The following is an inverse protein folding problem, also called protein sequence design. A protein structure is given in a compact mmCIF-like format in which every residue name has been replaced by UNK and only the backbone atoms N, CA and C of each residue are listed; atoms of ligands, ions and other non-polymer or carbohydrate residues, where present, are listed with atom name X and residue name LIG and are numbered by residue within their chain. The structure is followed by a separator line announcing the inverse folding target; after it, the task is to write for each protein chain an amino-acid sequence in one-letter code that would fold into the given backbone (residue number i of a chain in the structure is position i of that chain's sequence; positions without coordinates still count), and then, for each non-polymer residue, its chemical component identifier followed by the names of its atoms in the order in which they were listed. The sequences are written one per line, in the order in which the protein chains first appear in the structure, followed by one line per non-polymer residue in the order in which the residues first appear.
data_IF_464639455732
#
_entry.id   IF_464639455732
#
_cell.length_a   1.000
_cell.length_b   1.000
_cell.length_c   1.000
_cell.angle_alpha   90.00
_cell.angle_beta   90.00
_cell.angle_gamma   90.00
#
_symmetry.space_group_name_H-M   'P 1'
#
loop_
_entity.id
_entity.type
_entity.pdbx_description
1 polymer ?
#
# COMPACT_ATOMS: atom_id res chain seq x y z
N UNK A 1 -1.10 -1.91 2.44
CA UNK A 1 -2.15 -1.76 3.20
C UNK A 1 -2.98 -2.26 2.42
N UNK A 2 -3.91 -2.72 3.37
CA UNK A 2 -4.96 -3.75 3.08
C UNK A 2 -6.10 -3.11 3.79
N UNK A 3 -7.57 -3.18 3.52
CA UNK A 3 -8.63 -2.86 3.87
C UNK A 3 -10.24 -3.72 3.43
N UNK A 4 -10.98 -3.61 3.97
CA UNK A 4 -12.30 -3.33 3.65
C UNK A 4 -13.26 -2.46 3.49
N UNK A 5 -14.33 -2.38 2.74
CA UNK A 5 -15.29 -1.75 2.38
C UNK A 5 -16.70 -2.71 2.94
N UNK A 6 -17.66 -1.75 3.59
CA UNK A 6 -18.77 -2.43 3.59
C UNK A 6 -20.10 -2.09 2.93
N UNK A 7 -20.58 -2.41 1.48
CA UNK A 7 -21.69 -1.62 0.89
C UNK A 7 -22.82 -2.21 1.51
N UNK A 8 -23.99 -2.07 1.93
CA UNK A 8 -25.31 -2.51 1.98
C UNK A 8 -26.42 -2.47 1.00
N UNK A 9 -26.53 -3.27 0.50
CA UNK A 9 -27.47 -2.91 -0.62
C UNK A 9 -28.88 -3.63 -0.79
N UNK A 10 -29.88 -2.85 -1.25
CA UNK A 10 -31.19 -3.38 -1.14
C UNK A 10 -31.65 -3.54 -2.30
N UNK A 11 -30.66 -3.48 -3.51
CA UNK A 11 -31.23 -4.03 -4.82
C UNK A 11 -30.21 -4.76 -5.77
N UNK A 12 -29.82 -5.33 -5.03
CA UNK A 12 -28.97 -6.89 -5.28
C UNK A 12 -27.87 -6.40 -6.69
N UNK A 13 -27.20 -5.55 -6.49
CA UNK A 13 -26.25 -5.23 -7.55
C UNK A 13 -25.33 -6.10 -7.98
N UNK A 14 -24.77 -6.69 -6.77
CA UNK A 14 -24.15 -7.81 -7.32
C UNK A 14 -24.70 -9.00 -8.29
N UNK A 15 -25.99 -9.15 -8.45
CA UNK A 15 -26.58 -10.50 -9.18
C UNK A 15 -26.78 -9.32 -10.85
N UNK A 16 -26.57 -7.91 -11.30
CA UNK A 16 -26.64 -7.58 -12.14
C UNK A 16 -24.87 -7.13 -12.81
N UNK A 17 -24.22 -7.11 -11.44
CA UNK A 17 -22.49 -6.71 -11.87
C UNK A 17 -22.19 -8.08 -11.06
N UNK A 18 -21.30 -8.97 -11.83
CA UNK A 18 -20.21 -9.91 -11.33
C UNK A 18 -19.23 -9.33 -10.58
N UNK A 19 -19.41 -9.19 -9.90
CA UNK A 19 -17.89 -8.34 -9.32
C UNK A 19 -16.94 -9.95 -8.86
N UNK A 20 -15.92 -10.69 -9.22
CA UNK A 20 -15.27 -11.41 -9.38
C UNK A 20 -14.15 -11.63 -8.62
N UNK A 21 -13.76 -10.00 -8.19
CA UNK A 21 -12.23 -9.78 -7.51
C UNK A 21 -10.69 -9.52 -7.78
N UNK A 22 -11.14 -9.15 -9.35
CA UNK A 22 -10.51 -8.54 -10.55
C UNK A 22 -10.39 -6.84 -10.71
N UNK A 23 -11.63 -6.65 -9.86
CA UNK A 23 -11.16 -5.27 -10.23
C UNK A 23 -10.67 -4.00 -9.58
N UNK A 24 -10.33 -3.17 -9.87
CA UNK A 24 -10.15 -2.06 -9.16
C UNK A 24 -10.72 -1.15 -8.61
N UNK A 25 -10.38 -0.70 -7.39
CA UNK A 25 -10.97 0.54 -6.32
C UNK A 25 -10.64 1.76 -6.68
N UNK A 26 -10.91 2.66 -7.06
CA UNK A 26 -10.41 4.41 -7.15
C UNK A 26 -11.48 5.14 -5.76
N UNK A 27 -10.94 5.90 -5.44
CA UNK A 27 -11.68 6.33 -4.55
C UNK A 27 -11.41 7.59 -4.11
N UNK A 28 -12.05 9.16 -3.95
CA UNK A 28 -12.16 10.07 -3.17
C UNK A 28 -12.81 10.54 -2.11
N UNK A 29 -12.28 10.84 -0.92
CA UNK A 29 -12.94 10.86 0.42
C UNK A 29 -13.24 12.48 0.53
N UNK A 30 -14.02 13.56 0.77
CA UNK A 30 -13.43 14.73 1.72
C UNK A 30 -14.27 14.73 3.13
N UNK A 31 -13.56 15.33 3.65
CA UNK A 31 -13.95 15.23 5.25
C UNK A 31 -14.57 17.07 5.07
N UNK A 32 -15.62 17.12 5.02
CA UNK A 32 -16.96 18.77 5.03
C UNK A 32 -15.97 19.52 6.17
N UNK A 33 -15.52 18.93 7.40
CA UNK A 33 -15.17 19.88 8.31
C UNK A 33 -14.02 20.81 7.78
N UNK A 34 -12.72 20.39 7.01
CA UNK A 34 -11.58 21.11 6.52
C UNK A 34 -11.67 21.96 6.20
N UNK A 35 -12.86 22.74 5.58
CA UNK A 35 -13.02 24.25 4.41
C UNK A 35 -12.16 23.41 3.19
N UNK A 36 -12.38 24.47 2.42
CA UNK A 36 -11.37 24.52 1.51
C UNK A 36 -9.78 23.99 1.07
N UNK A 37 -9.39 23.42 2.06
CA UNK A 37 -7.93 23.28 2.32
C UNK A 37 -7.86 21.74 1.68
N UNK A 38 -7.13 21.45 0.47
CA UNK A 38 -6.60 20.54 -0.23
C UNK A 38 -6.32 19.14 1.28
N UNK A 39 -5.69 19.83 2.16
CA UNK A 39 -5.17 18.53 3.21
C UNK A 39 -6.28 17.77 3.88
N UNK A 40 -8.08 18.33 3.70
CA UNK A 40 -8.89 17.20 3.68
C UNK A 40 -9.60 16.12 3.08
N UNK A 41 -8.73 16.02 1.57
CA UNK A 41 -9.21 15.32 0.55
C UNK A 41 -8.20 14.09 0.26
N UNK A 42 -8.88 12.46 0.59
CA UNK A 42 -8.05 11.81 0.30
C UNK A 42 -8.28 10.91 -1.09
N UNK A 43 -7.34 11.45 -1.75
CA UNK A 43 -7.84 11.03 -3.03
C UNK A 43 -6.83 9.58 -3.56
N UNK A 44 -7.47 8.66 -4.03
CA UNK A 44 -7.31 7.32 -4.62
C UNK A 44 -7.33 6.97 -6.07
N UNK A 45 -7.67 8.42 -6.72
CA UNK A 45 -8.08 8.32 -8.63
C UNK A 45 -7.02 7.87 -9.04
N UNK A 46 -5.76 8.47 -8.54
CA UNK A 46 -4.05 7.45 -9.77
C UNK A 46 -3.64 6.34 -9.21
N UNK A 47 -3.37 6.49 -7.51
CA UNK A 47 -3.20 5.23 -7.26
C UNK A 47 -4.31 4.55 -6.71
N UNK A 48 -5.17 3.67 -7.63
CA UNK A 48 -5.80 2.73 -7.32
C UNK A 48 -5.76 1.29 -6.61
N UNK A 49 -6.61 1.01 -5.65
CA UNK A 49 -6.10 -0.16 -5.02
C UNK A 49 -6.76 -1.10 -6.21
N UNK A 50 -6.47 -2.31 -5.59
CA UNK A 50 -6.80 -3.58 -6.16
C UNK A 50 -7.87 -4.39 -5.21
N UNK A 51 -9.02 -4.82 -6.01
CA UNK A 51 -10.28 -5.73 -4.94
C UNK A 51 -9.25 -7.30 -4.92
N UNK A 52 -9.43 -7.90 -3.83
CA UNK A 52 -8.78 -9.77 -4.05
C UNK A 52 -9.49 -10.29 -3.53
N UNK A 53 -10.71 -10.02 -2.68
CA UNK A 53 -11.77 -11.02 -2.25
C UNK A 53 -13.14 -10.14 -1.70
N UNK A 54 -14.13 -10.87 -2.09
CA UNK A 54 -15.91 -10.72 -2.03
C UNK A 54 -16.38 -11.54 -0.54
N UNK A 55 -16.65 -10.64 -0.09
CA UNK A 55 -17.90 -11.95 0.90
C UNK A 55 -18.85 -11.17 0.96
N UNK A 56 -19.94 -11.81 0.61
CA UNK A 56 -21.67 -11.39 0.44
C UNK A 56 -22.24 -12.69 1.84
N UNK A 57 -22.78 -11.38 2.29
CA UNK A 57 -23.87 -11.94 3.53
C UNK A 57 -24.94 -11.46 3.26
N UNK A 58 -26.29 -12.67 3.28
CA UNK A 58 -27.83 -12.21 3.02
C UNK A 58 -28.32 -11.61 4.54
N UNK A 59 -28.84 -10.67 4.33
CA UNK A 59 -29.55 -9.71 5.73
C UNK A 59 -30.91 -9.67 5.59
N UNK A 60 -31.37 -9.99 6.67
CA UNK A 60 -32.87 -10.00 7.05
C UNK A 60 -33.62 -9.19 6.23
N UNK A 61 -34.64 -9.15 5.38
CA UNK A 61 -35.44 -8.15 4.68
C UNK A 61 -35.04 -7.74 3.01
N UNK A 62 -34.40 -8.91 2.28
CA UNK A 62 -33.74 -8.48 0.98
C UNK A 62 -33.04 -7.55 0.91
N UNK A 63 -31.79 -7.36 1.89
CA UNK A 63 -30.68 -6.60 1.89
C UNK A 63 -29.78 -7.74 1.79
N UNK A 64 -28.54 -7.40 1.09
CA UNK A 64 -27.61 -7.91 1.00
C UNK A 64 -26.20 -6.95 1.37
N UNK A 65 -25.46 -7.53 2.49
CA UNK A 65 -24.50 -6.94 2.52
C UNK A 65 -23.21 -7.43 2.21
N UNK A 66 -22.41 -7.02 0.96
CA UNK A 66 -21.00 -6.90 0.53
C UNK A 66 -19.88 -6.45 1.14
N UNK A 67 -18.85 -7.14 1.46
CA UNK A 67 -17.96 -6.74 1.96
C UNK A 67 -16.18 -6.86 0.91
N UNK A 68 -15.97 -5.74 0.66
CA UNK A 68 -15.16 -5.75 -0.36
C UNK A 68 -13.98 -5.56 0.37
N UNK A 69 -12.73 -7.06 -0.32
CA UNK A 69 -11.27 -6.83 0.48
C UNK A 69 -10.59 -6.13 -0.36
N UNK A 70 -9.71 -4.90 -0.28
CA UNK A 70 -8.83 -4.37 -1.27
C UNK A 70 -7.20 -4.20 -0.52
N UNK A 71 -6.56 -4.42 -1.43
CA UNK A 71 -4.96 -3.99 -1.12
C UNK A 71 -4.39 -3.43 -2.11
N UNK A 72 -3.20 -2.39 -1.43
CA UNK A 72 -2.29 -1.71 -2.11
C UNK A 72 -1.30 -2.56 -3.49
N UNK A 73 -1.61 -1.70 -4.65
CA UNK A 73 -0.75 -2.49 -6.17
C UNK A 73 0.85 -2.64 -5.14
N UNK A 74 1.31 -2.55 -4.16
CA UNK A 74 2.79 -2.50 -3.67
C UNK A 74 2.97 -3.60 -2.93
N UNK A 75 1.46 -3.83 -2.18
CA UNK A 75 1.93 -5.27 -0.79
C UNK A 75 1.49 -5.99 -1.92
N UNK A 76 0.70 -6.16 -2.86
CA UNK A 76 0.92 -7.20 -4.14
C UNK A 76 1.97 -7.72 -4.41
N UNK A 77 3.04 -6.64 -5.32
CA UNK A 77 4.45 -6.93 -5.88
C UNK A 77 5.43 -7.12 -4.66
N UNK A 78 4.98 -6.72 -3.06
CA UNK A 78 5.68 -6.95 -1.91
C UNK A 78 6.02 -8.55 -2.31
N UNK A 79 4.38 -9.46 -2.08
CA UNK A 79 4.33 -10.77 -1.53
C UNK A 79 4.68 -11.76 -3.21
N UNK A 80 4.69 -10.67 -4.15
CA UNK A 80 5.51 -11.54 -5.34
C UNK A 80 6.79 -11.68 -5.48
N UNK A 81 7.49 -10.29 -5.05
CA UNK A 81 8.84 -10.26 -5.70
C UNK A 81 9.74 -10.72 -4.51
N UNK A 82 11.04 -10.48 -4.73
CA UNK A 82 12.39 -10.91 -4.01
C UNK A 82 12.98 -10.37 -4.19
N UNK A 83 14.18 -9.28 -3.37
CA UNK A 83 15.45 -9.00 -3.61
C UNK A 83 16.27 -9.45 -3.26
N UNK A 84 17.14 -9.73 -4.42
CA UNK A 84 18.85 -10.53 -4.30
C UNK A 84 19.55 -9.39 -4.93
N UNK A 85 20.09 -8.93 -3.87
CA UNK A 85 21.08 -7.51 -3.92
C UNK A 85 22.42 -7.13 -3.22
N UNK A 86 23.80 -7.01 -3.80
CA UNK A 86 24.44 -6.39 -3.30
C UNK A 86 24.42 -4.79 -2.79
N UNK A 87 24.13 -4.36 -1.48
CA UNK A 87 24.38 -2.39 -1.60
C UNK A 87 25.51 -2.60 -0.69
N UNK A 88 26.41 -1.12 -1.12
CA UNK A 88 27.02 -0.39 -0.74
C UNK A 88 26.72 0.93 -0.58
N UNK A 89 25.64 1.64 0.09
CA UNK A 89 25.13 3.06 0.13
C UNK A 89 24.48 3.33 1.30
N UNK A 90 23.99 4.35 1.72
CA UNK A 90 23.05 4.91 2.77
C UNK A 90 22.16 4.03 2.69
N UNK A 91 21.84 3.69 4.09
CA UNK A 91 20.34 2.74 4.22
C UNK A 91 18.98 3.99 3.27
N UNK A 92 18.48 5.11 3.64
CA UNK A 92 17.90 5.80 2.55
C UNK A 92 17.59 5.33 1.32
N UNK A 93 19.30 5.75 0.38
CA UNK A 93 18.97 5.27 -0.50
C UNK A 93 19.11 3.79 -1.37
N UNK A 94 18.98 2.99 -0.31
CA UNK A 94 18.73 1.63 -0.12
C UNK A 94 17.37 1.59 -0.12
N UNK A 95 16.87 1.64 0.50
CA UNK A 95 14.94 1.96 0.79
C UNK A 95 14.79 2.56 -0.42
N UNK A 96 15.00 3.81 -0.82
CA UNK A 96 14.67 4.24 -2.40
C UNK A 96 14.60 3.55 -3.43
N UNK A 97 15.70 2.91 -3.48
CA UNK A 97 15.86 1.84 -4.75
C UNK A 97 15.18 0.60 -4.49
N UNK A 98 14.65 -0.13 -2.92
CA UNK A 98 13.51 -0.90 -2.96
C UNK A 98 12.06 -0.47 -3.40
N UNK A 99 12.03 0.67 -2.71
CA UNK A 99 10.52 1.13 -3.19
C UNK A 99 10.54 1.40 -5.19
N UNK A 100 10.87 1.96 -5.03
CA UNK A 100 11.23 3.19 -6.50
C UNK A 100 11.52 2.14 -7.80
N UNK A 101 12.40 1.04 -7.71
CA UNK A 101 13.01 0.55 -8.66
C UNK A 101 11.56 -0.49 -9.45
N UNK A 102 11.77 -0.43 -10.57
CA UNK A 102 10.95 -1.24 -11.68
C UNK A 102 10.96 -2.63 -11.03
N UNK A 103 12.02 -3.08 -11.11
CA UNK A 103 12.00 -4.79 -10.67
C UNK A 103 11.85 -5.03 -9.32
N UNK A 104 11.50 -4.01 -8.60
CA UNK A 104 10.97 -4.35 -6.87
C UNK A 104 9.65 -3.85 -6.87
N UNK A 105 9.36 -2.82 -5.91
CA UNK A 105 7.97 -2.50 -5.55
C UNK A 105 7.46 -1.44 -6.86
N UNK A 106 8.36 -0.54 -7.18
CA UNK A 106 7.64 0.40 -8.31
C UNK A 106 6.65 0.89 -7.80
N UNK A 107 6.69 1.94 -6.47
CA UNK A 107 6.41 2.44 -5.78
C UNK A 107 6.00 4.18 -7.06
N UNK A 108 4.82 4.15 -7.28
CA UNK A 108 4.41 5.68 -7.83
C UNK A 108 4.08 7.09 -7.03
N UNK A 109 3.68 6.69 -5.77
CA UNK A 109 3.70 7.30 -4.69
C UNK A 109 4.39 8.09 -4.00
N UNK A 110 4.40 9.45 -3.58
CA UNK A 110 5.02 10.36 -2.86
C UNK A 110 5.78 9.64 -1.92
N UNK A 111 7.02 9.86 -1.59
CA UNK A 111 7.58 8.97 -0.86
C UNK A 111 8.16 9.99 0.39
N UNK A 112 7.80 9.59 1.66
CA UNK A 112 8.96 10.73 2.50
C UNK A 112 10.19 9.86 2.95
N UNK A 113 11.54 10.09 2.95
CA UNK A 113 11.98 9.07 3.01
C UNK A 113 13.58 10.24 3.77
N UNK A 114 13.94 9.76 5.31
CA UNK A 114 14.67 10.60 5.85
C UNK A 114 16.14 10.35 5.80
N UNK A 115 16.69 11.17 5.38
CA UNK A 115 17.80 10.90 4.81
C UNK A 115 18.95 10.32 6.52
N UNK A 116 19.26 9.37 6.35
CA UNK A 116 20.15 8.44 6.95
C UNK A 116 21.67 8.23 7.25
N UNK A 117 22.46 8.41 8.50
CA UNK A 117 24.06 8.45 8.74
C UNK A 117 24.69 7.01 8.46
N UNK A 118 25.56 6.82 7.50
CA UNK A 118 26.55 5.71 7.75
C UNK A 118 26.50 4.63 5.99
N UNK A 119 27.05 4.61 5.60
CA UNK A 119 27.24 3.87 4.32
C UNK A 119 27.52 2.28 4.92
N UNK A 120 26.31 1.44 4.29
CA UNK A 120 26.52 0.19 4.98
C UNK A 120 26.44 -0.78 3.25
N UNK A 121 27.68 -1.98 3.65
CA UNK A 121 27.88 -2.54 3.06
C UNK A 121 27.00 -4.05 3.62
N UNK A 122 26.23 -4.42 2.75
CA UNK A 122 25.12 -5.41 2.89
C UNK A 122 24.41 -6.63 1.61
N UNK A 123 24.36 -7.67 1.83
CA UNK A 123 24.11 -8.64 1.12
C UNK A 123 22.80 -9.16 1.30
N UNK A 124 21.80 -9.10 0.39
CA UNK A 124 20.49 -9.57 0.77
C UNK A 124 20.33 -10.67 -0.45
N UNK A 125 19.90 -11.50 0.42
CA UNK A 125 20.19 -13.03 -0.30
C UNK A 125 18.63 -13.23 -1.42
N UNK A 126 17.78 -13.67 -0.52
CA UNK A 126 16.33 -13.53 -1.00
C UNK A 126 15.42 -13.04 -0.40
N UNK A 127 14.83 -11.84 0.39
CA UNK A 127 13.98 -11.08 1.10
C UNK A 127 12.87 -10.71 0.36
N UNK A 128 11.59 -10.44 1.64
CA UNK A 128 10.42 -9.88 0.61
C UNK A 128 11.15 -8.45 0.73
N UNK A 129 11.19 -7.42 0.18
CA UNK A 129 10.97 -5.85 0.18
C UNK A 129 11.19 -5.23 1.26
N UNK A 130 9.78 -5.51 1.55
CA UNK A 130 9.24 -4.27 3.14
C UNK A 130 9.68 -5.39 4.60
N UNK A 131 10.05 -6.43 4.35
CA UNK A 131 10.53 -7.13 5.37
C UNK A 131 12.07 -7.06 5.43
N UNK A 132 12.68 -6.63 4.58
CA UNK A 132 14.21 -6.05 4.72
C UNK A 132 14.07 -4.87 4.81
N UNK A 133 13.28 -4.10 4.66
CA UNK A 133 13.22 -2.40 4.78
C UNK A 133 12.88 -2.37 6.06
N UNK A 134 11.90 -2.97 6.73
CA UNK A 134 11.77 -3.00 8.47
C UNK A 134 12.77 -3.60 9.20
N UNK A 135 13.91 -4.65 8.28
CA UNK A 135 15.29 -4.41 9.34
C UNK A 135 15.80 -3.47 9.26
N UNK A 136 15.99 -2.80 8.32
CA UNK A 136 16.99 -1.46 7.92
C UNK A 136 16.27 -0.89 9.13
N UNK A 137 15.41 -0.69 9.27
CA UNK A 137 14.78 0.36 9.96
C UNK A 137 14.85 0.51 11.51
N UNK A 138 15.45 -0.84 12.08
CA UNK A 138 15.98 -1.08 13.21
C UNK A 138 17.38 -0.39 13.29
N UNK A 139 17.99 -0.52 12.02
CA UNK A 139 19.59 -0.15 12.09
C UNK A 139 19.50 1.24 11.20
N UNK A 140 18.88 1.78 11.62
CA UNK A 140 18.59 2.89 10.65
C UNK A 140 19.23 4.51 11.99
N UNK A 141 19.58 5.27 11.64
CA UNK A 141 20.42 6.04 12.15
C UNK A 141 20.12 7.83 11.59
N UNK A 142 19.31 8.75 12.18
CA UNK A 142 18.63 9.95 11.38
C UNK A 142 19.89 11.03 11.26
N UNK A 143 20.17 11.55 9.94
CA UNK A 143 21.10 12.08 9.92
C UNK A 143 20.68 13.75 10.25
N UNK A 144 19.80 13.96 11.01
CA UNK A 144 19.40 15.36 11.43
C UNK A 144 18.94 15.24 12.89
N UNK A 145 18.79 13.84 13.38
CA UNK A 145 18.48 13.98 14.40
C UNK A 145 19.53 12.74 15.64
N UNK A 146 20.47 12.37 14.71
CA UNK A 146 21.03 11.46 15.64
C UNK A 146 21.27 10.27 16.12
N UNK A 147 19.72 9.92 16.36
CA UNK A 147 19.13 8.85 16.73
C UNK A 147 18.84 8.14 15.89
N UNK A 148 18.68 6.55 16.87
CA UNK A 148 18.73 5.39 16.45
C UNK A 148 17.00 5.40 16.44
#
# INVERSE_FOLDING_TARGET
MSGQITLIDTNSIVLNLPIIGQEYLSFKIKTASFGEKETGIIDYTENVFSIYKIDTRIMDGNMEAIILHFTSPEMMRNNRMRVSKSYTNIISTIVEDMLQNEMYINSKKDLFIDKTHGIRKLIVPSSLPFAFIQKLATEAISEKHKSP
#
